data_IF_571495317781
#
_entry.id   IF_571495317781
#
_cell.length_a   1.000
_cell.length_b   1.000
_cell.length_c   1.000
_cell.angle_alpha   90.00
_cell.angle_beta   90.00
_cell.angle_gamma   90.00
#
_symmetry.space_group_name_H-M   'P 1'
#
loop_
_entity.id
_entity.type
_entity.pdbx_description
1 polymer ?
#
# COMPACT_ATOMS: atom_id res chain seq x y z
N UNK A 1 -5.00 -16.30 73.85
CA UNK A 1 -5.18 -15.14 72.18
C UNK A 1 -4.11 -15.03 71.23
N UNK A 2 -4.02 -15.99 70.13
CA UNK A 2 -2.28 -16.71 69.81
C UNK A 2 -2.78 -15.66 68.25
N UNK A 3 -1.55 -15.11 68.43
CA UNK A 3 -1.08 -13.82 67.14
C UNK A 3 -0.29 -15.06 66.06
N UNK A 4 -1.61 -14.86 65.00
CA UNK A 4 -0.84 -15.61 63.55
C UNK A 4 0.34 -14.99 62.98
N UNK A 5 1.85 -15.13 63.15
CA UNK A 5 2.98 -14.22 62.56
C UNK A 5 2.50 -14.91 61.17
N UNK A 6 1.94 -14.15 59.94
CA UNK A 6 2.07 -15.07 58.64
C UNK A 6 3.72 -14.74 57.97
N UNK A 7 4.05 -15.34 57.56
CA UNK A 7 5.43 -15.31 56.95
C UNK A 7 5.33 -15.08 55.52
N UNK A 8 5.28 -14.32 55.23
CA UNK A 8 5.09 -13.69 53.68
C UNK A 8 6.69 -14.25 53.00
N UNK A 9 6.58 -15.29 52.27
CA UNK A 9 7.82 -15.76 51.45
C UNK A 9 7.72 -15.02 50.00
N UNK A 10 8.40 -14.28 50.21
CA UNK A 10 9.14 -13.75 48.82
C UNK A 10 9.75 -14.74 48.00
N UNK A 11 8.97 -15.07 47.05
CA UNK A 11 9.12 -15.39 46.18
C UNK A 11 10.49 -14.94 44.94
N UNK A 12 11.41 -14.97 44.83
CA UNK A 12 12.45 -13.72 44.22
C UNK A 12 12.18 -14.54 42.73
N UNK A 13 11.28 -14.52 41.68
CA UNK A 13 11.32 -15.31 40.34
C UNK A 13 12.54 -14.45 39.38
N UNK A 14 13.66 -15.14 39.25
CA UNK A 14 14.70 -14.74 38.41
C UNK A 14 14.13 -14.46 37.19
N UNK A 15 14.18 -13.13 36.80
CA UNK A 15 13.71 -12.57 35.34
C UNK A 15 14.73 -12.76 34.71
N UNK A 16 14.68 -14.14 33.95
CA UNK A 16 15.62 -14.51 32.75
C UNK A 16 15.08 -13.18 31.51
N UNK A 17 16.09 -12.54 31.21
CA UNK A 17 16.24 -11.93 30.33
C UNK A 17 16.62 -12.61 28.92
N UNK A 18 15.69 -13.22 28.15
CA UNK A 18 16.05 -13.89 27.05
C UNK A 18 15.71 -12.43 26.29
N UNK A 19 17.53 -12.46 26.06
CA UNK A 19 17.89 -11.47 24.47
C UNK A 19 17.14 -11.64 23.61
N UNK A 20 16.19 -10.91 23.28
CA UNK A 20 15.75 -10.92 21.47
C UNK A 20 16.70 -11.27 20.69
N UNK A 21 17.14 -12.58 20.50
CA UNK A 21 18.13 -12.33 19.78
C UNK A 21 17.14 -11.85 18.55
N UNK A 22 17.77 -11.36 17.89
CA UNK A 22 17.76 -10.35 16.54
C UNK A 22 17.23 -11.69 15.68
N UNK A 23 16.08 -11.61 14.70
CA UNK A 23 15.59 -12.59 14.11
C UNK A 23 16.69 -12.36 12.71
N UNK A 24 17.56 -12.64 12.88
CA UNK A 24 18.86 -12.88 11.37
C UNK A 24 17.88 -13.60 10.40
N UNK A 25 17.44 -13.49 9.94
CA UNK A 25 16.69 -14.96 8.64
C UNK A 25 15.28 -14.54 8.31
N UNK A 26 14.85 -13.18 8.21
CA UNK A 26 14.20 -12.70 7.31
C UNK A 26 15.39 -12.53 6.11
N UNK A 27 15.75 -13.47 5.45
CA UNK A 27 17.00 -13.85 4.43
C UNK A 27 15.67 -13.05 3.67
N UNK A 28 16.16 -11.35 3.14
CA UNK A 28 16.36 -10.49 2.23
C UNK A 28 16.45 -11.44 1.01
N UNK A 29 15.32 -11.54 -0.17
CA UNK A 29 15.52 -12.26 -0.78
C UNK A 29 17.31 -11.87 -1.70
N UNK A 30 18.27 -12.93 -1.81
CA UNK A 30 19.41 -12.75 -1.93
C UNK A 30 19.23 -12.49 -3.64
N UNK A 31 19.16 -12.12 -4.31
CA UNK A 31 19.50 -11.36 -5.78
C UNK A 31 18.32 -10.63 -6.04
N UNK A 32 18.70 -9.13 -6.58
CA UNK A 32 17.70 -8.44 -7.32
C UNK A 32 17.02 -7.68 -6.01
N UNK A 33 18.09 -6.48 -6.20
CA UNK A 33 17.19 -5.06 -5.58
C UNK A 33 15.63 -4.74 -5.61
N UNK A 34 15.19 -5.38 -4.90
CA UNK A 34 13.59 -5.32 -4.73
C UNK A 34 13.63 -3.57 -3.98
N UNK A 35 14.17 -2.22 -5.16
CA UNK A 35 13.49 -1.07 -5.02
C UNK A 35 12.20 -0.98 -5.57
N UNK A 36 11.09 -0.90 -4.56
CA UNK A 36 9.76 -0.60 -4.96
C UNK A 36 9.69 -0.27 -6.60
N UNK A 37 10.32 0.72 -7.16
CA UNK A 37 10.01 1.32 -8.52
C UNK A 37 10.73 0.20 -9.36
N UNK A 38 11.45 -0.52 -8.89
CA UNK A 38 12.27 -1.57 -9.96
C UNK A 38 11.18 -2.35 -10.80
N UNK A 39 9.94 -2.38 -10.08
CA UNK A 39 9.02 -3.60 -11.02
C UNK A 39 8.05 -2.49 -12.05
N UNK A 40 8.58 -1.68 -11.77
CA UNK A 40 7.33 -0.70 -12.97
C UNK A 40 8.43 -0.12 -14.23
N UNK A 41 9.69 0.48 -13.07
CA UNK A 41 10.66 1.57 -14.51
C UNK A 41 10.73 0.56 -15.36
N UNK A 42 10.72 0.83 -16.91
CA UNK A 42 11.46 0.15 -18.23
C UNK A 42 12.81 -0.20 -17.78
N UNK A 43 13.91 -0.95 -18.28
CA UNK A 43 15.08 -1.04 -18.25
C UNK A 43 15.84 0.12 -18.38
N UNK A 44 16.04 0.93 -18.31
CA UNK A 44 16.68 2.63 -18.55
C UNK A 44 17.43 2.48 -19.62
N UNK A 45 17.67 1.09 -20.02
CA UNK A 45 19.00 0.76 -21.47
C UNK A 45 18.47 0.59 -22.30
N UNK A 46 16.96 0.52 -22.62
CA UNK A 46 16.30 0.42 -24.06
C UNK A 46 16.24 2.01 -24.07
N UNK A 47 16.55 2.34 -25.15
CA UNK A 47 16.22 3.81 -25.83
C UNK A 47 15.16 3.25 -26.82
N UNK A 48 14.19 4.18 -26.63
CA UNK A 48 12.82 4.44 -27.56
C UNK A 48 12.11 3.81 -27.20
N UNK A 49 11.42 4.08 -26.14
CA UNK A 49 9.46 3.82 -26.46
C UNK A 49 8.99 4.77 -25.42
N UNK A 50 7.97 5.81 -26.37
CA UNK A 50 7.00 6.34 -25.80
C UNK A 50 7.10 6.46 -24.38
N UNK A 51 7.85 7.43 -23.23
CA UNK A 51 7.59 7.03 -22.09
C UNK A 51 6.97 6.29 -21.15
N UNK A 52 6.95 5.51 -20.69
CA UNK A 52 6.17 5.26 -19.13
C UNK A 52 5.65 5.93 -18.62
N UNK A 53 7.08 7.17 -17.64
CA UNK A 53 6.75 8.21 -17.02
C UNK A 53 7.01 9.31 -17.43
N UNK A 54 6.18 10.22 -17.63
CA UNK A 54 6.62 11.85 -17.69
C UNK A 54 7.82 12.07 -17.32
N UNK A 55 8.49 12.97 -17.75
CA UNK A 55 9.51 13.93 -17.71
C UNK A 55 9.35 15.08 -16.64
N UNK A 56 9.11 14.60 -15.32
CA UNK A 56 8.93 15.62 -14.08
C UNK A 56 9.97 15.25 -13.08
N UNK A 57 9.90 15.62 -11.84
CA UNK A 57 10.25 15.58 -10.89
C UNK A 57 9.98 14.06 -9.78
N UNK A 58 10.75 12.89 -10.18
CA UNK A 58 10.03 11.98 -9.25
C UNK A 58 9.71 11.95 -8.04
N UNK A 59 9.82 12.71 -7.17
CA UNK A 59 9.27 12.72 -5.71
C UNK A 59 7.86 13.13 -6.15
N UNK A 60 7.14 13.52 -7.30
CA UNK A 60 5.60 13.70 -7.76
C UNK A 60 5.00 12.93 -8.42
N UNK A 61 6.06 11.63 -8.55
CA UNK A 61 5.42 10.64 -9.24
C UNK A 61 5.30 9.59 -8.00
N UNK A 62 5.92 9.10 -7.08
CA UNK A 62 5.87 8.41 -5.37
C UNK A 62 4.60 8.74 -4.96
N UNK A 63 3.34 9.42 -4.97
CA UNK A 63 2.21 9.00 -4.41
C UNK A 63 1.25 8.42 -5.63
N UNK A 64 1.84 8.46 -6.58
CA UNK A 64 1.04 7.94 -7.39
C UNK A 64 1.42 6.28 -7.51
N UNK A 65 2.71 5.96 -7.32
CA UNK A 65 3.06 4.76 -7.25
C UNK A 65 2.67 3.81 -6.01
N UNK A 66 2.99 4.64 -5.44
CA UNK A 66 2.85 3.79 -4.01
C UNK A 66 1.33 3.92 -3.55
N UNK A 67 0.24 4.70 -4.05
CA UNK A 67 -1.01 4.12 -4.33
C UNK A 67 -1.41 2.78 -5.19
N UNK A 68 -0.99 3.05 -6.00
CA UNK A 68 -1.12 1.53 -7.03
C UNK A 68 -0.41 0.60 -6.08
N UNK A 69 0.54 0.39 -5.75
CA UNK A 69 0.95 -0.39 -4.53
C UNK A 69 0.34 -0.96 -3.40
N UNK A 70 -0.43 0.34 -2.68
CA UNK A 70 -1.10 0.36 -1.75
C UNK A 70 -2.48 -0.47 -1.39
N UNK A 71 -3.07 -0.21 -3.06
CA UNK A 71 -3.73 -1.04 -3.35
C UNK A 71 -4.02 -2.51 -3.32
N UNK A 72 -2.61 -3.23 -4.23
CA UNK A 72 -2.47 -4.53 -3.54
C UNK A 72 -1.88 -4.84 -2.56
N UNK A 73 -1.57 -4.17 -1.28
CA UNK A 73 -1.39 -4.24 -0.34
C UNK A 73 -2.77 -3.77 0.40
N UNK A 74 -3.59 -3.61 0.28
CA UNK A 74 -5.16 -3.27 0.79
C UNK A 74 -5.97 -4.60 0.39
N UNK A 75 -5.87 -5.19 -0.64
CA UNK A 75 -6.80 -6.68 -0.93
C UNK A 75 -6.36 -7.88 -0.10
N UNK A 76 -4.93 -7.41 1.10
CA UNK A 76 -5.28 -8.30 2.20
C UNK A 76 -5.26 -7.63 3.47
N UNK A 77 -5.86 -6.77 3.59
CA UNK A 77 -6.14 -5.40 4.66
C UNK A 77 -5.16 -4.35 5.01
N UNK A 78 -3.83 -4.41 4.77
CA UNK A 78 -2.76 -3.34 4.43
C UNK A 78 -3.47 -2.19 4.25
N UNK A 79 -3.64 -1.28 4.86
CA UNK A 79 -3.70 0.32 4.26
C UNK A 79 -3.16 0.95 4.34
N UNK A 80 -1.82 0.76 5.51
CA UNK A 80 -0.55 2.01 5.56
C UNK A 80 -0.07 2.61 4.57
N UNK A 81 -0.22 2.29 3.38
CA UNK A 81 0.70 2.71 2.37
C UNK A 81 -0.30 3.79 1.33
N UNK A 82 -1.85 3.67 1.49
CA UNK A 82 -2.57 4.44 0.97
C UNK A 82 -2.69 5.47 1.81
N UNK A 83 -2.50 5.18 3.35
CA UNK A 83 -3.11 6.55 4.33
C UNK A 83 -1.73 7.36 4.11
N UNK A 84 -0.45 6.86 4.11
CA UNK A 84 0.94 7.61 4.20
C UNK A 84 1.14 8.35 2.84
N UNK A 85 0.40 8.45 1.89
CA UNK A 85 0.58 9.22 0.27
C UNK A 85 -0.34 9.62 0.04
N UNK A 86 -1.65 10.04 0.82
CA UNK A 86 -2.68 10.84 0.41
C UNK A 86 -3.20 11.77 1.56
N UNK A 87 -3.81 13.11 1.26
CA UNK A 87 -4.12 14.12 2.08
C UNK A 87 -5.17 13.37 3.05
N UNK A 88 -5.58 13.88 4.13
CA UNK A 88 -6.24 13.32 5.21
C UNK A 88 -8.00 13.38 4.21
N UNK A 89 -8.38 14.26 3.89
CA UNK A 89 -9.50 14.76 2.63
C UNK A 89 -9.48 14.28 1.39
N UNK A 90 -8.72 13.43 0.61
CA UNK A 90 -8.61 12.80 0.00
C UNK A 90 -9.78 11.80 -0.42
N UNK A 91 -10.60 11.88 -1.38
CA UNK A 91 -11.63 10.50 -1.85
C UNK A 91 -11.11 9.42 -2.10
N UNK A 92 -10.01 9.53 -2.37
CA UNK A 92 -9.05 7.94 -2.33
C UNK A 92 -8.80 7.34 -1.61
N UNK A 93 -8.63 8.18 -0.14
CA UNK A 93 -9.00 7.17 1.04
C UNK A 93 -10.37 6.32 1.34
N UNK A 94 -11.70 6.62 0.80
CA UNK A 94 -13.50 5.44 0.91
C UNK A 94 -12.49 4.48 0.62
N UNK A 95 -11.77 4.05 -0.76
CA UNK A 95 -11.35 2.46 -0.82
C UNK A 95 -10.99 1.82 -0.16
N UNK A 96 -10.24 2.55 1.27
CA UNK A 96 -9.84 1.57 2.60
C UNK A 96 -10.87 1.35 3.39
N UNK A 97 -11.85 2.39 3.82
CA UNK A 97 -12.95 1.83 4.43
C UNK A 97 -13.98 0.84 3.59
N UNK A 98 -13.71 1.40 2.50
CA UNK A 98 -14.89 -0.29 1.41
C UNK A 98 -14.18 -1.09 1.80
N UNK A 99 -13.06 -1.45 1.71
CA UNK A 99 -12.19 -2.49 2.15
C UNK A 99 -12.08 -2.50 3.58
N UNK A 100 -12.01 -2.48 4.19
CA UNK A 100 -12.05 -2.67 5.53
C UNK A 100 -13.34 -2.95 6.23
N UNK A 101 -14.60 -2.28 5.86
CA UNK A 101 -15.81 -2.97 6.12
C UNK A 101 -15.91 -3.97 5.00
N UNK A 102 -15.99 -4.70 3.87
CA UNK A 102 -15.81 -6.06 2.93
C UNK A 102 -15.25 -7.23 4.13
N UNK A 103 -14.15 -6.51 4.51
CA UNK A 103 -13.64 -7.68 4.68
C UNK A 103 -14.16 -8.62 6.47
N UNK A 104 -15.18 -7.64 7.09
CA UNK A 104 -15.78 -8.14 7.91
C UNK A 104 -16.64 -9.24 7.99
N UNK A 105 -17.10 -9.23 6.90
CA UNK A 105 -18.32 -10.61 6.05
C UNK A 105 -17.73 -11.35 4.81
N UNK A 106 -16.52 -10.79 4.17
CA UNK A 106 -15.90 -11.64 3.04
C UNK A 106 -14.40 -11.46 2.57
N UNK A 107 -13.66 -12.57 1.86
CA UNK A 107 -12.69 -12.56 1.12
C UNK A 107 -12.34 -11.87 -0.07
N UNK A 108 -11.15 -11.11 -0.37
CA UNK A 108 -10.98 -11.05 -1.83
C UNK A 108 -10.09 -12.12 -2.00
N UNK A 109 -9.66 -12.40 -3.84
CA UNK A 109 -9.22 -13.15 -4.47
C UNK A 109 -8.73 -12.93 -5.35
N UNK A 110 -7.55 -12.53 -6.33
CA UNK A 110 -7.14 -12.30 -7.11
C UNK A 110 -6.94 -10.65 -6.78
N UNK A 111 -7.15 -9.78 -8.34
CA UNK A 111 -7.39 -8.25 -8.30
C UNK A 111 -6.26 -7.44 -8.16
N UNK A 112 -4.87 -7.56 -8.33
CA UNK A 112 -3.46 -7.15 -8.56
C UNK A 112 -3.75 -6.24 -9.70
N UNK A 113 -3.35 -5.17 -9.25
CA UNK A 113 -3.32 -3.75 -9.79
C UNK A 113 -1.81 -3.87 -10.87
N UNK A 114 -1.64 -3.46 -11.91
CA UNK A 114 -0.79 -3.03 -12.31
C UNK A 114 -0.66 -1.75 -13.59
N UNK A 115 0.34 -0.64 -12.99
CA UNK A 115 0.44 -0.03 -13.22
C UNK A 115 0.90 0.13 -14.86
N UNK A 116 0.08 0.98 -15.70
CA UNK A 116 0.76 0.57 -17.21
C UNK A 116 1.09 1.86 -17.95
N UNK A 117 0.84 3.34 -17.77
CA UNK A 117 1.44 4.51 -17.93
C UNK A 117 0.85 5.84 -17.04
N UNK A 118 1.52 6.86 -16.99
CA UNK A 118 1.40 7.76 -16.30
C UNK A 118 1.42 9.64 -17.33
N UNK A 119 0.61 10.24 -17.52
CA UNK A 119 0.82 10.97 -18.25
C UNK A 119 0.87 12.29 -17.67
N UNK A 120 1.45 13.24 -17.90
CA UNK A 120 1.14 14.64 -17.49
C UNK A 120 -0.03 15.34 -18.07
N UNK A 121 -0.84 16.11 -17.31
CA UNK A 121 -2.09 16.72 -17.59
C UNK A 121 -1.58 18.09 -17.57
N UNK A 122 -1.03 18.65 -16.07
CA UNK A 122 -1.21 20.23 -15.86
C UNK A 122 0.26 19.69 -14.96
N UNK A 123 0.99 20.48 -15.07
CA UNK A 123 2.83 21.01 -14.32
C UNK A 123 2.74 22.24 -14.05
N UNK A 124 2.39 22.44 -12.38
CA UNK A 124 2.32 23.32 -11.75
C UNK A 124 3.26 22.96 -10.53
N UNK A 125 3.76 24.20 -10.02
CA UNK A 125 4.61 23.97 -8.39
C UNK A 125 4.57 23.66 -7.85
N UNK A 126 2.96 23.71 -6.99
CA UNK A 126 2.51 23.21 -6.02
C UNK A 126 1.60 21.88 -6.42
N UNK A 127 0.93 21.71 -7.63
CA UNK A 127 0.08 20.99 -7.92
C UNK A 127 0.54 20.50 -9.36
N UNK A 128 0.57 19.34 -9.57
CA UNK A 128 0.29 18.47 -10.66
C UNK A 128 -0.96 17.24 -11.01
N UNK A 129 -1.37 17.22 -12.01
CA UNK A 129 -2.18 16.17 -12.32
C UNK A 129 -1.42 15.46 -13.80
N UNK A 130 -1.77 14.54 -13.56
CA UNK A 130 -1.49 13.19 -14.35
C UNK A 130 -2.84 12.33 -14.72
N UNK A 131 -2.85 11.41 -15.97
CA UNK A 131 -3.92 10.34 -16.27
C UNK A 131 -3.16 9.03 -16.71
N UNK A 132 -4.03 8.69 -15.47
CA UNK A 132 -2.92 7.31 -14.72
C UNK A 132 -3.75 6.03 -15.15
N UNK A 133 -2.99 5.03 -16.06
CA UNK A 133 -3.67 3.77 -16.46
C UNK A 133 -2.86 2.75 -15.51
N UNK A 134 -4.00 1.86 -15.25
CA UNK A 134 -3.96 1.13 -14.22
C UNK A 134 -4.74 0.00 -14.90
N UNK A 135 -3.99 -1.40 -14.85
CA UNK A 135 -4.60 -2.74 -15.27
C UNK A 135 -5.11 -3.60 -14.13
N UNK A 136 -6.00 -3.80 -13.34
CA UNK A 136 -6.82 -4.92 -12.80
C UNK A 136 -6.82 -6.45 -13.06
N UNK A 137 -6.36 -7.36 -12.20
CA UNK A 137 -6.51 -8.41 -12.83
C UNK A 137 -8.34 -9.19 -12.31
N UNK A 138 -8.38 -9.98 -12.72
CA UNK A 138 -9.85 -10.89 -12.07
C UNK A 138 -9.52 -10.90 -10.79
N UNK A 139 -10.94 -10.36 -9.94
CA UNK A 139 -11.14 -10.52 -8.53
C UNK A 139 -12.34 -10.98 -8.35
N UNK A 140 -12.12 -12.22 -7.16
CA UNK A 140 -13.44 -12.71 -6.99
C UNK A 140 -13.86 -12.56 -5.11
N UNK A 141 -14.74 -11.69 -4.86
CA UNK A 141 -15.22 -11.54 -3.88
C UNK A 141 -15.98 -13.07 -3.17
N UNK A 142 -16.01 -13.82 -2.04
CA UNK A 142 -16.11 -14.50 -1.48
C UNK A 142 -16.85 -14.58 -0.10
N UNK A 143 -18.29 -14.66 0.21
CA UNK A 143 -18.53 -14.46 1.53
C UNK A 143 -18.22 -15.45 2.40
N UNK A 144 -17.69 -15.06 3.97
CA UNK A 144 -17.50 -16.10 4.70
C UNK A 144 -18.29 -16.91 5.24
N UNK A 145 -19.63 -16.62 5.36
CA UNK A 145 -20.56 -17.63 5.52
C UNK A 145 -20.73 -18.54 5.09
N UNK A 146 -21.60 -17.88 3.44
CA UNK A 146 -22.41 -18.42 2.48
C UNK A 146 -21.48 -19.41 1.55
N UNK A 147 -20.56 -18.47 1.42
CA UNK A 147 -19.30 -19.29 0.52
C UNK A 147 -19.81 -18.89 -0.68
N UNK A 148 -20.67 -18.47 -1.13
CA UNK A 148 -21.01 -17.60 -2.53
C UNK A 148 -19.96 -16.52 -2.65
N UNK A 149 -19.29 -16.56 -4.32
CA UNK A 149 -18.75 -15.80 -4.65
C UNK A 149 -19.45 -14.97 -5.72
N UNK A 150 -18.96 -13.64 -6.09
CA UNK A 150 -19.16 -12.67 -7.25
C UNK A 150 -17.48 -12.61 -7.46
N UNK A 151 -17.42 -12.62 -8.98
CA UNK A 151 -16.73 -12.26 -9.69
C UNK A 151 -16.56 -11.41 -10.45
N UNK A 152 -15.60 -10.45 -10.73
CA UNK A 152 -15.54 -9.16 -11.67
C UNK A 152 -14.44 -9.12 -12.47
N UNK A 153 -14.47 -9.73 -13.68
CA UNK A 153 -13.44 -9.64 -14.89
C UNK A 153 -12.15 -8.65 -14.23
N UNK A 154 -11.14 -9.04 -15.28
CA UNK A 154 -10.04 -7.82 -15.26
C UNK A 154 -10.68 -6.62 -16.24
N UNK A 155 -9.91 -5.50 -15.67
CA UNK A 155 -10.25 -4.27 -16.37
C UNK A 155 -9.35 -3.20 -16.45
N UNK A 156 -9.34 -2.27 -17.47
CA UNK A 156 -8.07 -1.06 -17.41
C UNK A 156 -8.78 0.02 -16.65
N UNK A 157 -8.22 0.70 -16.25
CA UNK A 157 -8.96 1.75 -15.60
C UNK A 157 -8.17 3.12 -15.59
N UNK A 158 -8.92 3.71 -16.20
CA UNK A 158 -8.07 5.16 -16.01
C UNK A 158 -8.68 6.22 -15.81
N UNK A 159 -8.00 6.57 -14.82
CA UNK A 159 -8.38 7.81 -14.06
C UNK A 159 -7.14 9.21 -13.83
N UNK A 160 -8.03 10.44 -13.35
CA UNK A 160 -6.77 11.33 -13.44
C UNK A 160 -6.78 11.28 -11.71
N UNK A 161 -5.32 11.47 -11.43
CA UNK A 161 -4.80 12.00 -10.08
C UNK A 161 -4.25 13.16 -10.06
N UNK A 162 -4.28 13.39 -8.95
CA UNK A 162 -3.89 15.56 -8.75
C UNK A 162 -3.17 14.84 -7.30
N UNK A 163 -1.95 15.33 -7.58
CA UNK A 163 -1.00 15.34 -6.35
C UNK A 163 -0.25 16.87 -6.10
N UNK A 164 -0.26 17.18 -4.40
CA UNK A 164 -0.21 18.92 -4.12
C UNK A 164 1.31 18.39 -3.67
N UNK A 165 1.90 19.67 -3.57
CA UNK A 165 3.40 19.68 -2.80
C UNK A 165 3.01 20.33 -1.18
N UNK A 166 2.97 19.91 -0.17
CA UNK A 166 3.15 20.47 0.81
C UNK A 166 4.13 20.66 1.68
N UNK A 167 5.15 21.48 1.85
CA UNK A 167 6.58 21.81 2.79
C UNK A 167 7.68 20.53 1.72
N UNK A 168 7.33 20.50 0.86
CA UNK A 168 8.62 20.17 0.06
C UNK A 168 8.22 18.06 -0.15
N UNK A 169 7.05 17.78 0.33
CA UNK A 169 6.49 16.88 0.21
C UNK A 169 5.31 16.47 -0.56
N UNK A 170 5.61 15.80 -1.57
CA UNK A 170 4.36 15.07 -2.18
C UNK A 170 3.15 14.53 -1.95
N UNK A 171 1.89 14.79 -2.04
CA UNK A 171 1.06 13.62 -1.51
C UNK A 171 -0.12 13.40 -2.75
N UNK A 172 -1.00 13.01 -2.85
CA UNK A 172 -2.26 12.60 -3.68
C UNK A 172 -3.34 13.21 -3.18
N UNK A 173 -3.99 14.44 -3.61
CA UNK A 173 -4.99 15.00 -3.16
C UNK A 173 -6.63 14.62 -3.90
N UNK A 174 -6.57 14.35 -4.81
CA UNK A 174 -7.52 13.72 -5.74
C UNK A 174 -7.61 13.00 -6.48
N UNK A 175 -8.62 11.73 -7.00
CA UNK A 175 -8.43 10.71 -8.01
C UNK A 175 -10.01 11.20 -8.51
N UNK A 176 -10.12 11.32 -10.15
CA UNK A 176 -11.65 11.20 -10.86
C UNK A 176 -11.13 10.38 -12.03
#
# INVERSE_FOLDING_TARGET
MPLYLKLITLIILPITLTSCAKAQGALAPTGDKYDGYGAYLPDQNKSSSEGFLPDVEASSLEPIINYVDGLNMALTGDFALIRANAYKDCGCLDITYRLANLFHTATLIGGEYKLRSIKLLKDGINEKSFLVQVDRSDIKKVDKTSRVGVRWSASKITNQFTVKNKEGVWLLSDIT
#
